data_IF_960187342294
#
_entry.id   IF_960187342294
#
_cell.length_a   1.000
_cell.length_b   1.000
_cell.length_c   1.000
_cell.angle_alpha   90.00
_cell.angle_beta   90.00
_cell.angle_gamma   90.00
#
_symmetry.space_group_name_H-M   'P 1'
#
loop_
_entity.id
_entity.type
_entity.pdbx_description
1 polymer ?
#
# COMPACT_ATOMS: atom_id res chain seq x y z
N UNK A 1 -19.37 14.59 -27.08
CA UNK A 1 -20.23 13.47 -25.50
C UNK A 1 -21.74 13.43 -26.00
N UNK A 2 -22.60 14.48 -25.77
CA UNK A 2 -23.77 14.24 -26.00
C UNK A 2 -24.18 14.70 -27.37
N UNK A 3 -23.55 14.09 -28.53
CA UNK A 3 -23.94 14.18 -29.78
C UNK A 3 -23.79 12.47 -30.00
N UNK A 4 -24.59 12.22 -31.22
CA UNK A 4 -24.91 10.77 -31.78
C UNK A 4 -23.14 10.18 -31.52
N UNK A 5 -22.13 10.44 -32.35
CA UNK A 5 -21.39 10.29 -32.33
C UNK A 5 -20.46 10.09 -31.37
N UNK A 6 -20.30 11.12 -30.37
CA UNK A 6 -20.12 10.98 -28.66
C UNK A 6 -20.61 9.99 -28.00
N UNK A 7 -21.87 9.24 -28.42
CA UNK A 7 -22.41 7.96 -27.27
C UNK A 7 -21.70 6.74 -28.17
N UNK A 8 -21.92 7.05 -29.24
CA UNK A 8 -21.37 5.74 -30.31
C UNK A 8 -20.14 5.37 -30.32
N UNK A 9 -18.97 6.40 -29.56
CA UNK A 9 -17.69 6.26 -29.21
C UNK A 9 -17.44 6.31 -28.14
N UNK A 10 -17.95 6.22 -26.98
CA UNK A 10 -18.25 5.75 -25.81
C UNK A 10 -18.87 4.09 -25.77
N UNK A 11 -19.87 3.83 -26.60
CA UNK A 11 -20.47 2.52 -26.59
C UNK A 11 -19.42 1.05 -26.89
N UNK A 12 -18.74 2.00 -28.32
CA UNK A 12 -17.72 1.43 -28.78
C UNK A 12 -16.31 0.76 -28.25
N UNK A 13 -15.88 1.70 -27.60
CA UNK A 13 -14.79 2.24 -27.20
C UNK A 13 -14.25 2.02 -25.72
N UNK A 14 -15.90 1.90 -24.50
CA UNK A 14 -16.17 1.63 -23.88
C UNK A 14 -15.30 0.21 -23.08
N UNK A 15 -15.12 -0.74 -23.72
CA UNK A 15 -14.63 -2.13 -23.03
C UNK A 15 -13.24 -1.87 -23.55
N UNK A 16 -12.95 -1.77 -24.88
CA UNK A 16 -11.14 -1.87 -25.15
C UNK A 16 -11.06 -0.68 -24.29
N UNK A 17 -10.94 0.76 -23.77
CA UNK A 17 -10.65 1.64 -22.92
C UNK A 17 -10.40 1.25 -21.41
N UNK A 18 -11.09 -0.02 -21.03
CA UNK A 18 -11.43 -0.69 -19.60
C UNK A 18 -10.34 -1.68 -19.79
N UNK A 19 -10.18 -2.30 -20.64
CA UNK A 19 -9.61 -3.74 -21.00
C UNK A 19 -7.84 -3.27 -21.18
N UNK A 20 -7.55 -2.50 -21.83
CA UNK A 20 -6.15 -1.58 -21.83
C UNK A 20 -5.48 -0.48 -21.66
N UNK A 21 -6.07 -0.57 -20.36
CA UNK A 21 -6.15 0.35 -19.01
C UNK A 21 -5.16 -0.49 -18.20
N UNK A 22 -3.50 0.24 -18.75
CA UNK A 22 -2.57 -0.22 -17.82
C UNK A 22 -2.47 -0.97 -16.58
N UNK A 23 -2.85 -0.08 -15.42
CA UNK A 23 -3.08 -0.55 -14.29
C UNK A 23 -3.99 -1.60 -14.13
N UNK A 24 -5.07 -2.42 -14.82
CA UNK A 24 -6.05 -3.22 -14.48
C UNK A 24 -5.55 -4.42 -14.49
N UNK A 25 -4.59 -4.63 -15.22
CA UNK A 25 -4.41 -6.36 -15.28
C UNK A 25 -2.94 -6.23 -13.97
N UNK A 26 -1.82 -5.47 -13.95
CA UNK A 26 -1.11 -5.25 -12.68
C UNK A 26 -2.05 -4.99 -11.56
N UNK A 27 -3.15 -4.55 -11.05
CA UNK A 27 -3.64 -4.70 -9.87
C UNK A 27 -4.24 -6.04 -9.60
N UNK A 28 -5.08 -6.33 -10.74
CA UNK A 28 -5.47 -7.97 -10.52
C UNK A 28 -4.43 -8.82 -9.58
N UNK A 29 -3.43 -9.01 -10.64
CA UNK A 29 -1.92 -9.60 -10.33
C UNK A 29 -1.64 -9.72 -9.12
N UNK A 30 -1.19 -8.19 -8.46
CA UNK A 30 -0.59 -8.19 -7.34
C UNK A 30 -1.95 -8.44 -6.14
N UNK A 31 -3.23 -8.02 -6.34
CA UNK A 31 -4.16 -8.26 -5.23
C UNK A 31 -4.28 -10.23 -5.06
N UNK A 32 -4.36 -10.61 -6.36
CA UNK A 32 -4.32 -12.12 -5.78
C UNK A 32 -3.21 -12.75 -4.98
N UNK A 33 -2.32 -12.42 -5.27
CA UNK A 33 -1.06 -12.63 -4.35
C UNK A 33 -1.12 -11.73 -2.75
N UNK A 34 -1.83 -10.42 -2.62
CA UNK A 34 -1.73 -10.52 -1.21
C UNK A 34 -3.01 -10.91 -0.64
N UNK A 35 -4.34 -10.93 -1.54
CA UNK A 35 -5.00 -11.74 -1.18
C UNK A 35 -4.98 -13.47 -0.63
N UNK A 36 -3.83 -14.12 -0.96
CA UNK A 36 -3.45 -15.02 -0.36
C UNK A 36 -2.67 -15.16 0.54
N UNK A 37 -2.15 -14.36 0.64
CA UNK A 37 -1.06 -13.91 2.01
C UNK A 37 -2.07 -13.45 3.32
N UNK A 38 -3.06 -12.75 2.95
CA UNK A 38 -3.70 -12.26 3.48
C UNK A 38 -4.87 -13.06 4.46
N UNK A 39 -5.73 -13.88 3.83
CA UNK A 39 -6.47 -15.47 3.73
C UNK A 39 -6.01 -16.22 4.63
N UNK A 40 -4.40 -16.74 4.74
CA UNK A 40 -3.24 -17.43 5.52
C UNK A 40 -3.38 -16.73 6.32
N UNK A 41 -3.05 -15.52 6.95
CA UNK A 41 -2.65 -14.54 7.91
C UNK A 41 -1.34 -14.77 8.18
N UNK A 42 -0.45 -14.68 6.89
CA UNK A 42 1.22 -14.58 7.12
C UNK A 42 1.62 -13.16 7.57
N UNK A 43 0.53 -12.13 6.89
CA UNK A 43 1.34 -10.75 7.30
C UNK A 43 0.99 -10.38 8.91
N UNK A 44 0.03 -11.26 9.54
CA UNK A 44 -0.68 -10.86 10.91
C UNK A 44 0.87 -11.55 11.83
N UNK A 45 1.31 -12.74 11.53
CA UNK A 45 1.90 -13.66 11.84
C UNK A 45 3.42 -12.64 11.73
N UNK A 46 3.76 -12.54 10.47
CA UNK A 46 5.11 -11.83 10.15
C UNK A 46 5.15 -11.01 11.00
N UNK A 47 4.93 -9.44 11.19
CA UNK A 47 4.27 -8.62 11.90
C UNK A 47 4.53 -9.02 14.07
N UNK A 48 3.80 -9.74 13.97
CA UNK A 48 3.85 -10.08 16.10
C UNK A 48 5.45 -10.85 15.54
N UNK A 49 6.17 -11.75 14.83
CA UNK A 49 7.14 -12.30 14.75
C UNK A 49 8.28 -11.62 14.79
N UNK A 50 8.15 -10.23 14.06
CA UNK A 50 9.50 -9.17 13.72
C UNK A 50 9.54 -8.45 15.04
N UNK A 51 8.45 -7.92 15.79
CA UNK A 51 8.17 -6.98 16.83
C UNK A 51 8.63 -8.28 17.88
N UNK A 52 8.53 -9.19 18.39
CA UNK A 52 8.76 -9.99 19.38
C UNK A 52 10.25 -10.59 19.43
N UNK A 53 10.55 -9.90 17.90
CA UNK A 53 12.40 -10.82 18.04
C UNK A 53 13.08 -9.29 17.82
N UNK A 54 12.58 -8.13 18.09
CA UNK A 54 13.47 -7.25 18.09
C UNK A 54 13.80 -6.71 18.92
N UNK A 55 15.00 -6.57 19.26
CA UNK A 55 15.83 -5.70 20.46
C UNK A 55 15.23 -4.60 21.26
N UNK A 56 15.01 -4.40 22.31
CA UNK A 56 14.67 -3.63 23.51
C UNK A 56 15.14 -2.19 23.02
N UNK A 57 16.37 -1.77 22.45
CA UNK A 57 17.08 -0.93 22.33
C UNK A 57 16.49 -0.25 20.94
N UNK A 58 16.04 -1.06 20.42
CA UNK A 58 15.79 -0.46 18.84
C UNK A 58 14.21 -0.84 18.23
N UNK A 59 13.27 -1.43 19.84
CA UNK A 59 11.66 -1.88 18.93
C UNK A 59 10.81 -0.69 18.95
N UNK A 60 11.62 0.31 19.39
CA UNK A 60 10.53 1.76 18.85
C UNK A 60 10.37 1.87 17.19
N UNK A 61 12.13 2.03 16.92
CA UNK A 61 12.14 2.35 15.45
C UNK A 61 12.26 0.92 14.25
N UNK A 62 11.84 -0.20 15.13
CA UNK A 62 11.83 -1.89 14.23
C UNK A 62 10.26 -1.36 13.96
N UNK A 63 9.54 -0.83 15.24
CA UNK A 63 7.51 -0.64 15.06
C UNK A 63 7.32 0.07 13.61
N UNK A 64 8.20 1.31 14.04
CA UNK A 64 7.58 2.60 13.01
C UNK A 64 8.14 1.69 11.16
N UNK A 65 9.56 0.98 11.03
CA UNK A 65 9.60 0.65 9.59
C UNK A 65 8.64 -0.60 9.34
N UNK A 66 8.13 -0.96 10.09
CA UNK A 66 7.33 -2.41 9.90
C UNK A 66 5.84 -1.89 9.54
N UNK A 67 5.60 -0.77 10.38
CA UNK A 67 4.60 0.20 9.76
C UNK A 67 4.34 0.76 8.41
N UNK A 68 5.18 1.24 7.90
CA UNK A 68 6.09 1.69 6.48
C UNK A 68 5.73 1.01 5.64
N UNK A 69 6.55 -0.16 6.07
CA UNK A 69 6.55 -1.38 5.26
C UNK A 69 5.33 -2.38 5.32
N UNK A 70 4.45 -1.76 5.82
CA UNK A 70 3.52 -2.49 6.43
C UNK A 70 2.01 -2.23 5.22
N UNK A 71 2.37 -1.51 4.43
CA UNK A 71 1.78 -1.21 3.28
C UNK A 71 1.72 -2.17 2.03
N UNK A 72 2.75 -3.06 1.89
CA UNK A 72 2.84 -3.77 0.89
C UNK A 72 1.77 -5.45 1.64
N UNK A 73 1.49 -5.41 2.93
CA UNK A 73 0.80 -6.21 3.52
C UNK A 73 -0.71 -5.77 3.17
N UNK A 74 -1.16 -4.55 2.39
CA UNK A 74 -2.60 -4.81 2.32
C UNK A 74 -2.91 -3.67 3.08
N UNK A 75 -4.20 -4.12 4.07
CA UNK A 75 -4.79 -3.48 5.46
C UNK A 75 -4.29 -3.81 6.61
N UNK A 76 -3.14 -4.89 6.26
CA UNK A 76 -3.38 -5.65 7.96
C UNK A 76 -2.44 -4.94 8.93
N UNK A 77 -1.88 -3.83 8.33
CA UNK A 77 -0.75 -3.15 9.38
C UNK A 77 -0.99 -2.22 10.12
N UNK A 78 -2.27 -1.33 9.58
CA UNK A 78 -3.12 -0.36 10.01
C UNK A 78 -4.11 -1.04 11.46
N UNK A 79 -4.30 -2.45 10.96
CA UNK A 79 -5.41 -2.92 12.17
C UNK A 79 -4.95 -3.94 12.93
N UNK A 80 -3.44 -4.70 12.82
CA UNK A 80 -2.60 -5.35 13.72
C UNK A 80 -1.65 -4.38 14.83
N UNK A 81 -0.93 -3.60 13.84
CA UNK A 81 0.08 -3.22 14.67
C UNK A 81 -0.63 -2.29 15.95
N UNK A 82 -1.46 -1.32 15.71
CA UNK A 82 -1.39 -0.47 17.24
C UNK A 82 -1.54 -1.27 18.19
N UNK A 83 -2.70 -2.75 18.21
CA UNK A 83 -3.10 -3.31 19.93
C UNK A 83 -1.50 -3.68 20.22
N UNK A 84 -0.83 -4.54 18.85
CA UNK A 84 0.46 -5.33 19.28
C UNK A 84 1.37 -4.53 19.72
N UNK A 85 1.64 -3.36 19.21
CA UNK A 85 2.53 -2.20 19.84
C UNK A 85 1.98 -1.75 20.96
N UNK A 86 0.62 -1.47 21.47
CA UNK A 86 0.00 -1.03 23.08
C UNK A 86 0.56 -1.95 23.86
N UNK A 87 0.36 -3.38 23.59
CA UNK A 87 0.49 -4.18 24.85
C UNK A 87 2.55 -4.38 24.77
N UNK A 88 3.05 -3.82 23.70
CA UNK A 88 4.68 -3.97 23.98
C UNK A 88 5.16 -2.55 24.69
N UNK A 89 4.06 -1.63 24.50
CA UNK A 89 4.20 -0.74 25.42
C UNK A 89 4.41 -0.55 26.64
N UNK A 90 3.40 -1.08 27.07
CA UNK A 90 3.05 -2.02 28.59
C UNK A 90 3.80 -2.71 29.43
N UNK A 91 4.30 -3.75 28.48
CA UNK A 91 5.51 -4.65 28.84
C UNK A 91 7.29 -3.79 29.09
N UNK A 92 7.47 -2.45 28.71
CA UNK A 92 8.66 -2.04 28.58
C UNK A 92 8.00 -0.75 29.98
N UNK A 93 7.08 -0.14 30.37
CA UNK A 93 6.76 0.21 30.97
C UNK A 93 6.33 1.87 30.55
N UNK A 94 6.20 1.70 29.44
CA UNK A 94 5.54 3.26 28.21
C UNK A 94 4.33 3.31 28.00
N UNK A 95 3.44 4.56 28.03
CA UNK A 95 2.24 4.91 27.63
C UNK A 95 1.76 4.22 27.09
N UNK A 96 0.71 3.12 26.61
CA UNK A 96 0.08 2.81 26.01
C UNK A 96 -0.24 3.43 24.53
N UNK A 97 -0.91 4.45 24.43
CA UNK A 97 -1.97 5.20 23.79
C UNK A 97 -0.55 5.90 22.82
N UNK A 98 0.62 6.41 23.18
CA UNK A 98 1.47 6.57 22.61
C UNK A 98 1.92 5.56 21.72
N UNK A 99 2.24 4.42 21.93
CA UNK A 99 2.19 3.07 21.06
C UNK A 99 1.36 2.95 20.05
N UNK A 100 0.20 2.81 20.46
CA UNK A 100 -0.87 2.55 20.13
C UNK A 100 -0.24 4.06 18.80
N UNK A 101 -0.79 5.06 18.63
CA UNK A 101 -0.78 6.62 18.32
C UNK A 101 0.75 6.51 16.91
N UNK A 102 1.81 5.85 17.86
CA UNK A 102 2.81 6.17 17.40
C UNK A 102 2.63 5.02 15.59
N UNK A 103 1.88 4.03 15.88
CA UNK A 103 2.30 2.43 15.02
C UNK A 103 0.89 3.02 13.87
N UNK A 104 -0.22 3.17 14.25
CA UNK A 104 -1.04 3.53 13.30
C UNK A 104 -0.37 5.34 12.75
N UNK A 105 0.50 6.10 13.26
CA UNK A 105 0.47 6.97 12.27
C UNK A 105 1.79 6.43 11.33
N UNK A 106 2.99 5.83 11.76
CA UNK A 106 3.45 5.03 11.01
C UNK A 106 2.97 4.07 9.98
N UNK A 107 2.03 3.46 10.16
CA UNK A 107 1.18 2.56 8.81
C UNK A 107 0.65 3.80 7.95
N UNK A 108 -0.05 4.12 8.13
CA UNK A 108 -0.82 5.36 7.14
C UNK A 108 0.08 6.68 7.29
N UNK A 109 0.38 7.15 7.99
CA UNK A 109 1.50 8.50 7.33
C UNK A 109 2.98 8.06 6.73
N UNK A 110 3.42 6.31 6.50
CA UNK A 110 4.10 6.06 6.14
C UNK A 110 4.10 5.46 4.59
N UNK A 111 2.08 5.06 4.44
CA UNK A 111 1.73 4.79 3.35
C UNK A 111 2.80 4.58 1.37
N UNK A 112 2.86 5.88 1.43
CA UNK A 112 3.59 6.44 0.35
C UNK A 112 5.14 5.52 0.21
N UNK A 113 5.89 5.33 1.82
CA UNK A 113 7.36 5.27 1.59
C UNK A 113 7.86 3.90 1.39
N UNK A 114 8.22 3.37 0.82
CA UNK A 114 8.47 2.01 0.55
C UNK A 114 10.76 1.91 0.07
N UNK A 115 10.66 0.95 0.84
CA UNK A 115 12.40 0.35 0.09
C UNK A 115 12.69 -0.58 -0.89
N UNK A 116 11.44 -0.71 -1.36
CA UNK A 116 11.45 -1.33 -2.69
C UNK A 116 10.34 -1.14 -3.50
N UNK A 117 10.30 -0.76 -4.81
CA UNK A 117 9.10 -0.32 -5.52
C UNK A 117 8.10 -1.58 -4.92
N UNK A 118 6.53 -0.93 -4.81
CA UNK A 118 5.55 -1.36 -4.08
C UNK A 118 4.76 -1.12 -5.65
N UNK A 119 3.41 -1.83 -5.11
CA UNK A 119 2.02 -1.92 -6.00
C UNK A 119 1.74 -0.26 -6.46
N UNK A 120 1.78 0.71 -5.17
CA UNK A 120 1.84 2.43 -5.00
C UNK A 120 2.23 2.69 -6.49
N UNK A 121 3.91 2.62 -6.39
CA UNK A 121 4.61 2.77 -7.42
C UNK A 121 4.08 2.87 -8.93
N UNK A 122 3.83 1.44 -8.71
CA UNK A 122 3.28 0.89 -10.74
C UNK A 122 2.19 1.50 -10.84
N UNK A 123 1.36 1.80 -9.68
CA UNK A 123 0.11 2.01 -10.03
C UNK A 123 -0.15 4.10 -10.06
N UNK A 124 0.95 4.46 -9.53
CA UNK A 124 1.13 6.15 -9.84
C UNK A 124 1.81 6.23 -11.01
N UNK A 125 2.56 5.43 -11.69
CA UNK A 125 3.08 5.04 -13.17
C UNK A 125 2.14 4.75 -14.24
N UNK A 126 1.61 4.03 -14.03
CA UNK A 126 0.12 3.55 -14.80
C UNK A 126 -1.01 4.64 -15.06
N UNK A 127 -1.20 5.31 -13.86
CA UNK A 127 -1.72 6.90 -14.05
C UNK A 127 -0.95 8.05 -14.68
N UNK A 128 0.41 8.10 -14.48
CA UNK A 128 1.19 9.33 -14.78
C UNK A 128 1.46 9.27 -16.27
N UNK A 129 1.72 7.69 -16.48
CA UNK A 129 2.29 8.29 -17.96
C UNK A 129 1.21 8.42 -19.02
N UNK A 130 0.45 7.84 -18.90
CA UNK A 130 -1.06 7.97 -19.86
C UNK A 130 -1.41 9.55 -19.53
N UNK A 131 -1.29 10.21 -18.15
CA UNK A 131 -1.38 11.45 -18.55
C UNK A 131 -0.93 12.22 -19.38
N UNK A 132 0.34 12.21 -18.82
CA UNK A 132 1.34 13.12 -19.35
C UNK A 132 1.28 13.07 -20.81
N UNK A 133 1.40 12.26 -21.56
CA UNK A 133 1.25 11.74 -23.06
C UNK A 133 0.00 12.71 -23.36
N UNK A 134 -0.77 13.14 -22.48
CA UNK A 134 -1.96 14.13 -23.44
C UNK A 134 -1.43 15.21 -23.59
N UNK A 135 -0.22 15.62 -22.43
CA UNK A 135 0.10 16.65 -22.88
C UNK A 135 1.20 17.31 -23.53
N UNK A 136 2.59 16.18 -23.26
CA UNK A 136 3.44 16.47 -24.01
C UNK A 136 4.24 14.77 -24.09
N UNK A 137 4.50 14.40 -25.36
CA UNK A 137 5.09 12.82 -25.65
C UNK A 137 6.50 12.15 -24.63
N UNK A 138 7.15 13.49 -24.38
CA UNK A 138 8.81 13.22 -24.36
C UNK A 138 9.04 13.45 -22.68
N UNK A 139 7.86 13.42 -22.05
CA UNK A 139 8.31 13.97 -20.36
C UNK A 139 8.88 12.67 -19.75
N UNK A 140 9.55 12.47 -19.14
CA UNK A 140 10.78 11.35 -18.23
C UNK A 140 10.12 11.47 -16.93
N UNK A 141 9.32 10.09 -17.37
CA UNK A 141 8.62 9.90 -16.02
C UNK A 141 9.11 8.12 -14.92
N UNK A 142 9.27 8.95 -13.67
CA UNK A 142 10.35 7.68 -12.77
C UNK A 142 9.54 7.39 -12.07
N UNK A 143 9.54 6.10 -11.09
CA UNK A 143 9.42 5.70 -9.72
C UNK A 143 10.55 5.44 -9.19
#
# INVERSE_FOLDING_TARGET
ILSKDGLMMILNDSIKNFSEFPALGLVLAVMLGIGVAEKTGYFDKLMVQVVHKAPKKFIVTVIIIIGILGNAAGDAAPIVLPPLTAMVFIKLGYHPIAGLAMAYASAIGGFSANFMIGMSDALLYAFTKPATQIVAKDVPVNV
#
